data_IF_560221745676
#
_entry.id   IF_560221745676
#
_cell.length_a   1.000
_cell.length_b   1.000
_cell.length_c   1.000
_cell.angle_alpha   90.00
_cell.angle_beta   90.00
_cell.angle_gamma   90.00
#
_symmetry.space_group_name_H-M   'P 1'
#
loop_
_entity.id
_entity.type
_entity.pdbx_description
1 polymer ?
#
# COMPACT_ATOMS: atom_id res chain seq x y z
N UNK A 1 15.30 -3.42 -0.05
CA UNK A 1 14.19 -3.38 0.14
C UNK A 1 13.13 -2.47 0.21
N UNK A 2 12.31 -1.55 -0.39
CA UNK A 2 12.27 -0.15 -0.39
C UNK A 2 12.32 1.03 0.83
N UNK A 3 13.63 1.93 0.81
CA UNK A 3 13.61 3.15 1.62
C UNK A 3 14.23 4.17 0.40
N UNK A 4 13.89 4.06 -0.54
CA UNK A 4 14.10 5.23 -1.78
C UNK A 4 14.44 6.74 -1.07
N UNK A 5 13.41 6.87 0.05
CA UNK A 5 13.97 8.46 0.64
C UNK A 5 14.87 8.50 1.67
N UNK A 6 15.16 6.96 2.63
CA UNK A 6 15.98 6.37 3.72
C UNK A 6 15.22 6.98 4.97
N UNK A 7 13.62 7.02 5.08
CA UNK A 7 12.94 7.17 5.61
C UNK A 7 13.24 6.04 7.07
N UNK A 8 13.13 4.75 6.78
CA UNK A 8 12.92 3.61 7.73
C UNK A 8 14.15 3.70 8.17
N UNK A 9 15.49 4.11 7.17
CA UNK A 9 16.46 4.21 8.26
C UNK A 9 16.79 4.85 9.40
N UNK A 10 16.02 6.56 9.06
CA UNK A 10 15.77 7.82 10.12
C UNK A 10 15.06 7.10 11.13
N UNK A 11 14.02 6.32 11.37
CA UNK A 11 13.01 6.19 11.70
C UNK A 11 13.74 4.82 12.68
N UNK A 12 14.48 3.68 12.29
CA UNK A 12 15.05 2.93 13.03
C UNK A 12 16.56 3.39 14.23
N UNK A 13 16.36 4.74 13.66
CA UNK A 13 17.49 5.66 14.59
C UNK A 13 16.89 6.13 15.99
N UNK A 14 15.35 6.44 15.57
CA UNK A 14 14.72 7.11 16.42
C UNK A 14 14.64 8.62 16.50
N UNK A 15 14.82 8.79 14.69
CA UNK A 15 15.39 10.59 14.56
C UNK A 15 13.46 10.88 14.06
N UNK A 16 12.54 9.71 13.81
CA UNK A 16 11.38 10.17 12.94
C UNK A 16 10.63 9.33 14.32
N UNK A 17 10.00 10.32 15.29
CA UNK A 17 8.54 9.76 16.22
C UNK A 17 7.39 9.44 15.36
N UNK A 18 7.35 8.28 15.99
CA UNK A 18 5.62 7.81 15.59
C UNK A 18 5.60 7.28 14.26
N UNK A 19 6.64 6.30 13.72
CA UNK A 19 6.57 6.14 12.66
C UNK A 19 5.97 4.69 12.16
N UNK A 20 4.72 4.94 10.93
CA UNK A 20 3.82 3.71 10.94
C UNK A 20 5.13 2.38 10.88
N UNK A 21 4.27 1.74 11.11
CA UNK A 21 5.49 0.20 11.18
C UNK A 21 6.68 -0.11 11.68
N UNK A 22 6.86 0.84 12.64
CA UNK A 22 8.20 0.65 13.56
C UNK A 22 8.03 1.31 14.85
N UNK A 23 7.87 2.55 15.63
CA UNK A 23 6.97 2.63 16.60
C UNK A 23 5.37 2.72 16.81
N UNK A 24 4.86 3.13 15.32
CA UNK A 24 3.28 3.04 15.88
C UNK A 24 2.65 2.08 14.60
N UNK A 25 1.67 1.33 15.27
CA UNK A 25 1.64 -0.46 14.18
C UNK A 25 0.50 0.72 13.40
N UNK A 26 0.76 -0.24 12.01
CA UNK A 26 -0.49 0.00 10.89
C UNK A 26 -1.53 -0.80 11.26
N UNK A 27 -2.67 -0.24 11.29
CA UNK A 27 -3.72 -1.07 11.07
C UNK A 27 -4.55 -1.38 9.79
N UNK A 28 -4.54 -2.37 8.98
CA UNK A 28 -4.85 -2.46 7.62
C UNK A 28 -6.62 -2.43 8.05
N UNK A 29 -7.30 -2.33 6.81
CA UNK A 29 -8.45 -1.87 6.72
C UNK A 29 -9.41 -3.28 6.78
N UNK A 30 -10.35 -3.07 7.58
CA UNK A 30 -11.40 -4.50 7.84
C UNK A 30 -11.89 -4.97 6.54
N UNK A 31 -12.52 -3.78 5.70
CA UNK A 31 -13.41 -4.44 4.80
C UNK A 31 -12.89 -3.82 3.52
N UNK A 32 -11.53 -4.07 2.59
CA UNK A 32 -11.43 -3.43 1.70
C UNK A 32 -11.82 -3.55 0.25
N UNK A 33 -12.26 -3.02 -0.19
CA UNK A 33 -13.14 -3.05 -1.28
C UNK A 33 -12.33 -3.94 -2.38
N UNK A 34 -10.60 -3.98 -2.18
CA UNK A 34 -9.76 -4.48 -3.06
C UNK A 34 -8.66 -4.65 -2.25
N UNK A 35 -7.91 -5.68 -2.47
CA UNK A 35 -6.16 -5.54 -1.77
C UNK A 35 -5.56 -5.61 -3.14
N UNK A 36 -4.32 -4.99 -2.75
CA UNK A 36 -3.44 -5.06 -3.78
C UNK A 36 -1.67 -5.35 -3.54
N UNK A 37 -1.27 -6.25 -3.65
CA UNK A 37 -0.21 -7.35 -3.20
C UNK A 37 0.92 -6.83 -4.37
N UNK A 38 1.87 -5.58 -3.88
CA UNK A 38 2.44 -4.58 -4.31
C UNK A 38 4.17 -5.47 -4.32
N UNK A 39 4.31 -6.39 -3.43
CA UNK A 39 5.45 -7.45 -3.17
C UNK A 39 5.77 -8.46 -4.36
N UNK A 40 4.68 -9.38 -4.72
CA UNK A 40 4.19 -10.35 -5.44
C UNK A 40 3.64 -10.10 -6.96
N UNK A 41 3.18 -9.09 -7.12
CA UNK A 41 2.35 -8.45 -8.35
C UNK A 41 3.16 -7.41 -8.46
N UNK A 42 3.41 -7.30 -10.19
CA UNK A 42 4.05 -6.25 -11.40
C UNK A 42 3.12 -5.36 -11.53
N UNK A 43 3.31 -3.85 -11.12
CA UNK A 43 2.62 -2.35 -11.11
C UNK A 43 1.68 -2.73 -12.63
N UNK A 44 1.70 -3.49 -13.71
CA UNK A 44 0.72 -3.85 -14.89
C UNK A 44 -0.98 -4.69 -14.12
N UNK A 45 0.00 -5.73 -13.49
CA UNK A 45 -1.17 -6.47 -13.11
C UNK A 45 -2.35 -6.23 -11.79
N UNK A 46 -1.51 -5.31 -11.04
CA UNK A 46 -2.29 -4.39 -10.13
C UNK A 46 -3.18 -3.21 -10.34
N UNK A 47 -2.68 -2.80 -11.61
CA UNK A 47 -3.94 -1.91 -12.81
C UNK A 47 -4.96 -2.63 -12.71
N UNK A 48 -4.39 -3.50 -13.13
CA UNK A 48 -5.69 -4.33 -14.39
C UNK A 48 -6.78 -4.60 -12.60
N UNK A 49 -5.81 -5.14 -11.80
CA UNK A 49 -7.00 -5.47 -10.55
C UNK A 49 -8.13 -4.28 -10.25
N UNK A 50 -7.22 -2.98 -10.37
CA UNK A 50 -8.15 -1.71 -9.68
C UNK A 50 -9.12 -1.61 -10.63
N UNK A 51 -8.37 -1.52 -11.66
CA UNK A 51 -9.91 -0.93 -12.93
C UNK A 51 -11.11 -2.33 -13.09
N UNK A 52 -10.56 -3.27 -13.23
CA UNK A 52 -11.49 -4.75 -12.75
C UNK A 52 -12.83 -4.44 -11.68
N UNK A 53 -11.74 -4.29 -10.75
CA UNK A 53 -12.71 -3.60 -9.63
C UNK A 53 -13.96 -2.63 -9.67
N UNK A 54 -13.46 -1.31 -10.28
CA UNK A 54 -13.82 -0.15 -10.36
C UNK A 54 -14.92 -0.34 -11.64
N UNK A 55 -14.73 -1.29 -12.24
CA UNK A 55 -15.90 -1.53 -13.37
C UNK A 55 -17.31 -2.65 -12.46
N UNK A 56 -16.50 -3.21 -11.64
CA UNK A 56 -17.44 -4.32 -10.84
C UNK A 56 -18.34 -3.04 -10.10
N UNK A 57 -17.95 -2.42 -9.62
CA UNK A 57 -18.09 -1.12 -8.54
C UNK A 57 -19.16 -0.35 -9.41
N UNK A 58 -19.29 -0.63 -10.52
CA UNK A 58 -20.33 0.40 -11.62
C UNK A 58 -19.68 2.10 -11.44
N UNK A 59 -18.46 2.28 -11.31
CA UNK A 59 -17.84 3.35 -11.26
C UNK A 59 -17.08 4.12 -12.44
N UNK A 60 -16.89 2.98 -13.20
CA UNK A 60 -16.35 3.09 -14.57
C UNK A 60 -17.19 2.66 -15.30
N UNK A 61 -17.22 2.70 -17.37
CA UNK A 61 -17.66 2.26 -17.99
C UNK A 61 -16.54 1.15 -18.83
N UNK A 62 -17.34 0.17 -19.46
CA UNK A 62 -15.80 -0.45 -19.49
C UNK A 62 -15.29 -0.49 -20.73
#
# INVERSE_FOLDING_TARGET
RRDPRGLYKKALRGEIPNFTGISDPYEPPRNPELIIDTEHDGVETNVYKVLDRLKELKLIEK
#
